data_IF_727546272943
#
_entry.id   IF_727546272943
#
_cell.length_a   1.000
_cell.length_b   1.000
_cell.length_c   1.000
_cell.angle_alpha   90.00
_cell.angle_beta   90.00
_cell.angle_gamma   90.00
#
_symmetry.space_group_name_H-M   'P 1'
#
loop_
_entity.id
_entity.type
_entity.pdbx_description
1 polymer ?
#
# COMPACT_ATOMS: atom_id res chain seq x y z
N UNK A 1 -20.18 -9.02 43.38
CA UNK A 1 -18.64 -9.26 43.15
C UNK A 1 -18.37 -10.07 41.67
N UNK A 2 -17.39 -9.52 41.16
CA UNK A 2 -16.47 -10.55 39.68
C UNK A 2 -17.14 -9.78 38.36
N UNK A 3 -16.48 -8.74 38.45
CA UNK A 3 -16.27 -8.04 36.89
C UNK A 3 -15.42 -7.14 36.69
N UNK A 4 -13.84 -7.76 37.13
CA UNK A 4 -12.64 -7.19 36.63
C UNK A 4 -12.26 -8.29 36.03
N UNK A 5 -11.68 -8.09 34.90
CA UNK A 5 -10.48 -8.78 34.49
C UNK A 5 -10.69 -9.12 32.55
N UNK A 6 -11.22 -7.81 31.72
CA UNK A 6 -11.24 -8.13 30.22
C UNK A 6 -10.15 -7.00 29.50
N UNK A 7 -9.37 -6.21 30.40
CA UNK A 7 -8.74 -4.57 30.10
C UNK A 7 -7.44 -4.91 29.87
N UNK A 8 -6.93 -6.15 29.76
CA UNK A 8 -5.39 -6.06 29.88
C UNK A 8 -4.78 -6.56 28.69
N UNK A 9 -4.73 -6.93 27.36
CA UNK A 9 -4.65 -7.50 26.44
C UNK A 9 -4.83 -6.68 25.07
N UNK A 10 -4.74 -5.68 25.00
CA UNK A 10 -4.59 -4.51 24.15
C UNK A 10 -3.53 -3.93 23.99
N UNK A 11 -2.44 -3.89 24.65
CA UNK A 11 -1.22 -3.41 24.74
C UNK A 11 -0.02 -3.61 24.84
N UNK A 12 0.25 -4.91 23.88
CA UNK A 12 1.61 -4.84 22.86
C UNK A 12 1.66 -5.52 21.45
N UNK A 13 1.40 -4.80 20.84
CA UNK A 13 1.79 -5.12 19.71
C UNK A 13 3.14 -5.74 19.12
N UNK A 14 3.47 -7.59 19.83
CA UNK A 14 4.70 -7.50 20.11
C UNK A 14 4.64 -8.14 18.49
N UNK A 15 5.51 -7.65 17.73
CA UNK A 15 5.95 -8.34 16.49
C UNK A 15 6.62 -9.95 16.93
N UNK A 16 5.50 -10.82 16.63
CA UNK A 16 6.20 -11.81 17.48
C UNK A 16 7.39 -12.54 16.50
N UNK A 17 8.43 -12.76 17.04
CA UNK A 17 9.47 -13.67 16.68
C UNK A 17 8.70 -14.82 15.63
N UNK A 18 9.37 -14.99 14.58
CA UNK A 18 9.00 -15.88 13.84
C UNK A 18 8.90 -16.93 14.67
N UNK A 19 7.71 -17.74 14.74
CA UNK A 19 7.63 -18.94 15.45
C UNK A 19 7.84 -20.10 14.25
N UNK A 20 8.77 -21.02 14.60
CA UNK A 20 9.18 -21.97 13.78
C UNK A 20 7.84 -22.43 13.01
N UNK A 21 7.99 -23.00 11.68
CA UNK A 21 7.24 -23.85 10.93
C UNK A 21 6.25 -25.12 11.75
N UNK A 22 5.37 -25.34 11.08
CA UNK A 22 4.70 -27.06 11.53
C UNK A 22 5.47 -27.38 10.82
N UNK A 23 4.94 -28.78 11.27
CA UNK A 23 6.74 -30.17 11.36
C UNK A 23 6.70 -30.80 9.97
N UNK A 24 5.93 -29.89 8.97
CA UNK A 24 6.00 -30.32 7.35
C UNK A 24 7.23 -29.34 7.18
N UNK A 25 8.80 -29.72 7.34
CA UNK A 25 9.53 -28.48 6.63
C UNK A 25 9.31 -28.11 5.13
N UNK A 26 9.28 -26.93 4.82
CA UNK A 26 9.26 -26.95 3.52
C UNK A 26 10.81 -27.42 2.93
N UNK A 27 10.62 -28.53 1.48
CA UNK A 27 11.21 -28.98 1.08
C UNK A 27 12.72 -27.97 0.68
N UNK A 28 12.67 -26.74 0.79
CA UNK A 28 13.15 -25.54 -0.09
C UNK A 28 13.33 -24.86 0.84
N UNK A 29 14.29 -24.38 1.98
CA UNK A 29 14.06 -23.15 2.21
C UNK A 29 13.74 -21.52 1.48
N UNK A 30 13.51 -20.54 2.41
CA UNK A 30 13.20 -19.19 1.84
C UNK A 30 15.04 -19.10 1.42
N UNK A 31 15.73 -19.15 2.18
CA UNK A 31 17.25 -18.61 1.61
C UNK A 31 17.41 -19.19 0.48
N UNK A 32 17.53 -20.76 0.40
CA UNK A 32 17.79 -21.59 -0.71
C UNK A 32 17.07 -20.59 -2.13
N UNK A 33 15.70 -20.42 -2.38
CA UNK A 33 14.61 -19.83 -3.05
C UNK A 33 15.47 -18.70 -3.40
N UNK A 34 15.63 -17.75 -2.69
CA UNK A 34 16.31 -16.16 -2.88
C UNK A 34 17.67 -16.24 -3.51
N UNK A 35 18.46 -17.49 -2.83
CA UNK A 35 19.66 -17.51 -3.38
C UNK A 35 19.86 -17.96 -4.92
N UNK A 36 18.95 -18.79 -5.37
CA UNK A 36 18.69 -19.35 -6.44
C UNK A 36 18.19 -18.33 -7.75
N UNK A 37 16.96 -18.09 -7.10
CA UNK A 37 16.27 -16.37 -7.97
C UNK A 37 17.93 -14.97 -8.04
N UNK A 38 18.58 -15.05 -7.23
CA UNK A 38 19.39 -14.28 -7.34
C UNK A 38 20.63 -14.57 -7.91
N UNK A 39 20.43 -15.89 -8.71
CA UNK A 39 21.63 -16.19 -9.62
C UNK A 39 21.22 -16.13 -11.18
N UNK A 40 22.52 -16.07 -11.66
CA UNK A 40 22.26 -16.19 -13.69
C UNK A 40 21.64 -17.33 -14.07
N UNK A 41 21.71 -18.29 -13.17
CA UNK A 41 20.81 -19.45 -13.57
C UNK A 41 19.33 -19.43 -13.19
N UNK A 42 18.69 -18.40 -12.66
CA UNK A 42 17.18 -18.42 -12.79
C UNK A 42 17.15 -17.55 -13.85
N UNK A 43 17.96 -16.74 -14.45
CA UNK A 43 17.70 -15.74 -15.08
C UNK A 43 18.71 -15.50 -16.82
N UNK A 44 18.33 -16.94 -17.33
CA UNK A 44 18.73 -16.96 -19.06
C UNK A 44 18.94 -16.18 -19.68
N UNK A 45 20.43 -15.33 -20.18
CA UNK A 45 20.35 -14.36 -20.91
C UNK A 45 20.54 -13.19 -20.60
N UNK A 46 19.77 -12.74 -19.54
CA UNK A 46 20.04 -11.61 -18.63
C UNK A 46 20.75 -11.39 -17.60
N UNK A 47 21.74 -12.51 -17.08
CA UNK A 47 22.71 -12.40 -16.01
C UNK A 47 22.25 -12.51 -14.88
N UNK A 48 23.23 -11.78 -13.69
CA UNK A 48 22.51 -11.26 -12.22
C UNK A 48 22.33 -10.52 -12.45
N UNK A 49 20.61 -10.68 -11.53
CA UNK A 49 19.71 -9.60 -11.35
C UNK A 49 20.33 -8.71 -9.85
N UNK A 50 19.59 -7.61 -10.27
CA UNK A 50 19.31 -6.81 -8.70
C UNK A 50 18.01 -6.91 -8.34
N UNK A 51 18.94 -7.15 -6.59
CA UNK A 51 17.74 -7.70 -5.79
C UNK A 51 17.34 -7.05 -4.80
N UNK A 52 15.79 -6.76 -4.43
CA UNK A 52 15.42 -5.76 -3.84
C UNK A 52 14.87 -6.30 -2.78
N UNK A 53 14.93 -6.29 -1.68
CA UNK A 53 14.25 -6.74 -0.07
C UNK A 53 13.19 -5.82 0.51
N UNK A 54 11.89 -6.47 0.35
CA UNK A 54 11.17 -5.37 0.92
C UNK A 54 10.48 -6.18 2.40
N UNK A 55 10.06 -5.57 3.01
CA UNK A 55 8.90 -6.32 4.49
C UNK A 55 8.10 -7.73 4.11
N UNK A 56 7.49 -7.75 2.96
CA UNK A 56 6.40 -8.79 2.50
C UNK A 56 7.21 -9.75 1.34
N UNK A 57 7.80 -9.23 0.51
CA UNK A 57 8.44 -9.93 -0.62
C UNK A 57 9.93 -9.69 -0.91
N UNK A 58 10.49 -10.74 -1.92
CA UNK A 58 12.08 -10.71 -2.30
C UNK A 58 11.54 -9.98 -4.10
N UNK A 59 12.50 -9.22 -4.61
CA UNK A 59 12.12 -8.39 -5.92
C UNK A 59 13.41 -8.49 -6.97
N UNK A 60 13.45 -9.39 -7.90
CA UNK A 60 14.72 -9.86 -8.89
C UNK A 60 14.58 -8.96 -10.03
N UNK A 61 15.29 -8.51 -10.24
CA UNK A 61 15.35 -7.19 -11.48
C UNK A 61 16.44 -7.99 -12.44
N UNK A 62 15.82 -8.77 -13.37
CA UNK A 62 16.98 -8.99 -14.66
C UNK A 62 16.58 -8.63 -16.24
N UNK A 63 17.47 -7.89 -16.66
CA UNK A 63 17.15 -7.28 -17.84
C UNK A 63 16.12 -6.51 -17.95
N UNK A 64 14.91 -6.71 -18.95
CA UNK A 64 13.72 -6.31 -19.04
C UNK A 64 12.43 -7.62 -18.01
N UNK A 65 13.05 -8.34 -17.66
CA UNK A 65 12.38 -9.16 -16.66
C UNK A 65 12.50 -9.02 -15.16
N UNK A 66 10.86 -9.09 -14.62
CA UNK A 66 11.20 -8.85 -12.84
C UNK A 66 10.44 -9.47 -12.55
N UNK A 67 11.00 -10.79 -11.31
CA UNK A 67 9.98 -11.91 -10.98
C UNK A 67 9.93 -11.17 -9.21
N UNK A 68 8.97 -11.17 -8.38
CA UNK A 68 8.37 -11.12 -7.28
C UNK A 68 7.99 -12.09 -6.68
N UNK A 69 8.94 -12.56 -5.40
CA UNK A 69 8.70 -14.30 -4.48
C UNK A 69 8.06 -13.10 -3.04
N UNK A 70 6.67 -13.37 -3.07
CA UNK A 70 6.35 -12.89 -1.42
C UNK A 70 6.95 -14.01 0.15
N UNK A 71 7.32 -13.31 0.71
CA UNK A 71 8.01 -14.11 2.06
C UNK A 71 6.91 -15.20 2.66
N UNK A 72 6.82 -15.74 3.37
CA UNK A 72 6.09 -16.75 4.39
C UNK A 72 5.88 -15.96 5.58
N UNK A 73 5.56 -14.48 5.64
CA UNK A 73 5.10 -13.93 6.75
C UNK A 73 3.08 -13.64 7.12
N UNK A 74 3.15 -13.92 8.35
CA UNK A 74 1.68 -13.42 9.02
C UNK A 74 1.72 -12.31 9.90
N UNK A 75 0.94 -11.45 9.63
CA UNK A 75 0.56 -10.64 10.29
C UNK A 75 -0.88 -10.16 10.92
N UNK A 76 -1.65 -9.25 11.78
CA UNK A 76 -2.71 -9.22 11.53
C UNK A 76 -3.81 -9.23 10.31
N UNK A 77 -3.41 -8.39 9.04
CA UNK A 77 -3.97 -8.32 7.91
C UNK A 77 -3.17 -8.65 7.00
N UNK A 78 -2.31 -9.60 6.95
CA UNK A 78 -2.08 -10.30 5.81
C UNK A 78 -1.26 -11.64 6.29
N UNK A 79 -1.90 -12.29 4.99
CA UNK A 79 -1.55 -14.15 5.55
C UNK A 79 -0.40 -14.61 4.45
N UNK A 80 0.75 -14.97 4.08
CA UNK A 80 1.40 -15.68 3.17
C UNK A 80 2.33 -16.97 3.79
N UNK A 81 1.50 -17.19 4.90
CA UNK A 81 2.28 -18.49 5.77
C UNK A 81 2.32 -19.63 4.80
N UNK A 82 1.45 -19.76 4.22
CA UNK A 82 0.96 -21.73 3.03
C UNK A 82 1.59 -20.91 1.73
N UNK A 83 2.03 -21.91 1.18
CA UNK A 83 2.16 -21.99 -0.44
C UNK A 83 0.72 -21.34 -1.25
N UNK A 84 -0.25 -22.21 -0.63
CA UNK A 84 -1.65 -22.00 -0.97
C UNK A 84 -2.33 -20.51 -0.97
N UNK A 85 -1.46 -19.96 0.14
CA UNK A 85 -2.01 -18.30 0.29
C UNK A 85 -1.21 -17.59 -0.61
N UNK A 86 0.20 -18.08 -0.65
CA UNK A 86 0.98 -17.48 -1.16
C UNK A 86 0.53 -17.38 -3.07
N UNK A 87 0.10 -18.35 -3.10
CA UNK A 87 -0.13 -18.55 -5.21
C UNK A 87 -2.13 -17.29 -4.83
N UNK A 88 -2.52 -17.77 -4.10
CA UNK A 88 -4.13 -16.87 -4.27
C UNK A 88 -3.20 -15.43 -4.36
N UNK A 89 -2.51 -14.81 -3.41
CA UNK A 89 -2.22 -13.53 -3.71
C UNK A 89 -1.13 -13.09 -4.70
N UNK A 90 -0.74 -14.35 -4.62
CA UNK A 90 0.32 -13.36 -6.65
C UNK A 90 -0.41 -13.47 -7.47
N UNK A 91 -1.84 -14.25 -7.65
CA UNK A 91 -3.03 -14.37 -8.80
C UNK A 91 -3.98 -12.94 -8.14
N UNK A 92 -4.30 -12.71 -7.31
CA UNK A 92 -4.74 -11.01 -7.10
C UNK A 92 -4.10 -10.06 -7.34
N UNK A 93 -2.89 -10.34 -7.25
CA UNK A 93 -1.59 -8.98 -7.66
C UNK A 93 -1.70 -9.01 -8.86
N UNK A 94 -1.59 -10.21 -9.99
CA UNK A 94 -1.92 -10.07 -11.35
C UNK A 94 -3.10 -9.44 -11.87
N UNK A 95 -4.11 -9.86 -11.43
CA UNK A 95 -5.91 -9.68 -11.34
C UNK A 95 -6.01 -7.92 -10.84
N UNK A 96 -5.65 -7.42 -9.97
CA UNK A 96 -5.50 -6.10 -9.67
C UNK A 96 -4.50 -5.19 -10.29
N UNK A 97 -3.70 -5.57 -10.35
CA UNK A 97 -2.80 -4.62 -11.06
C UNK A 97 -2.95 -4.38 -12.43
N UNK A 98 -3.10 -5.72 -13.12
CA UNK A 98 -3.53 -5.62 -14.56
C UNK A 98 -4.79 -4.50 -14.91
N UNK A 99 -5.50 -4.15 -14.29
CA UNK A 99 -6.61 -3.19 -14.51
C UNK A 99 -6.19 -1.66 -14.60
N UNK A 100 -4.59 -1.35 -13.92
CA UNK A 100 -3.96 -0.22 -14.02
C UNK A 100 -2.81 -0.23 -15.02
N UNK A 101 -2.25 -1.38 -14.94
CA UNK A 101 -1.10 -1.50 -15.23
C UNK A 101 -0.97 -2.78 -16.26
N UNK A 102 -1.45 -2.67 -18.15
CA UNK A 102 -1.76 -3.39 -18.60
C UNK A 102 -0.58 -3.85 -19.48
N UNK A 103 -0.01 -5.09 -19.30
CA UNK A 103 0.94 -5.31 -19.81
C UNK A 103 2.74 -5.43 -19.06
N UNK A 104 2.29 -4.77 -18.00
CA UNK A 104 3.80 -5.22 -17.38
C UNK A 104 3.45 -6.16 -16.03
N UNK A 105 2.39 -6.59 -15.91
CA UNK A 105 2.11 -7.83 -15.03
C UNK A 105 1.78 -9.24 -16.41
N UNK A 106 2.76 -9.92 -16.30
CA UNK A 106 2.48 -11.36 -17.39
C UNK A 106 2.20 -11.95 -16.85
N UNK A 107 2.07 -12.33 -15.36
CA UNK A 107 1.16 -13.70 -15.04
C UNK A 107 2.38 -14.00 -13.76
N UNK A 108 1.73 -15.12 -13.28
CA UNK A 108 1.97 -16.21 -12.13
C UNK A 108 2.76 -17.38 -12.51
N UNK A 109 4.03 -17.94 -12.31
CA UNK A 109 4.82 -18.82 -12.44
C UNK A 109 5.38 -19.55 -10.89
N UNK A 110 5.12 -20.84 -11.20
CA UNK A 110 5.94 -21.97 -10.44
C UNK A 110 7.15 -21.81 -10.13
N UNK A 111 7.67 -21.54 -8.74
CA UNK A 111 8.97 -22.40 -8.20
C UNK A 111 9.27 -23.61 -8.13
N UNK A 112 9.52 -24.24 -8.54
CA UNK A 112 9.97 -25.49 -8.93
C UNK A 112 10.94 -26.17 -7.93
N UNK A 113 10.99 -27.78 -7.54
CA UNK A 113 11.62 -28.09 -6.77
C UNK A 113 12.24 -29.49 -7.84
N UNK A 114 13.51 -29.71 -8.30
CA UNK A 114 13.35 -30.99 -8.91
C UNK A 114 14.13 -31.96 -8.80
N UNK A 115 13.70 -33.26 -8.95
CA UNK A 115 14.08 -34.47 -8.97
C UNK A 115 15.71 -35.14 -8.56
N UNK A 116 16.48 -33.87 -9.21
CA UNK A 116 17.93 -33.59 -8.84
C UNK A 116 18.12 -32.76 -7.67
N UNK A 117 17.68 -32.18 -7.27
CA UNK A 117 17.55 -31.55 -5.90
C UNK A 117 17.82 -29.89 -6.33
N UNK A 118 17.51 -29.83 -7.35
CA UNK A 118 17.89 -28.43 -8.14
C UNK A 118 16.56 -27.67 -8.64
N UNK A 119 16.35 -26.51 -8.12
CA UNK A 119 15.14 -25.23 -8.35
C UNK A 119 15.20 -24.86 -10.31
N UNK A 120 13.98 -24.86 -10.43
CA UNK A 120 13.62 -24.10 -11.56
C UNK A 120 12.28 -23.42 -11.25
N UNK A 121 12.29 -22.26 -12.38
CA UNK A 121 11.16 -21.58 -12.56
C UNK A 121 10.40 -22.29 -13.84
N UNK A 122 8.91 -22.98 -13.42
CA UNK A 122 7.82 -23.33 -14.69
C UNK A 122 7.58 -22.08 -14.96
N UNK A 123 6.73 -23.20 -15.93
CA UNK A 123 5.85 -21.94 -16.81
C UNK A 123 4.14 -21.80 -16.57
N UNK A 124 3.73 -20.33 -16.97
CA UNK A 124 2.80 -20.22 -16.16
C UNK A 124 1.14 -21.78 -16.74
N UNK A 125 1.34 -21.97 -17.70
CA UNK A 125 0.71 -23.17 -18.10
C UNK A 125 1.42 -24.06 -18.43
N UNK A 126 0.95 -25.66 -18.00
CA UNK A 126 1.90 -27.08 -18.88
C UNK A 126 2.06 -27.50 -17.60
N UNK A 127 2.76 -28.70 -17.81
CA UNK A 127 3.16 -29.86 -17.15
C UNK A 127 4.11 -29.20 -16.37
N UNK A 128 4.39 -29.71 -15.00
CA UNK A 128 5.76 -29.14 -14.05
C UNK A 128 6.52 -30.58 -13.86
N UNK A 129 7.79 -30.27 -14.16
CA UNK A 129 9.02 -30.98 -13.91
C UNK A 129 9.40 -30.83 -12.67
N UNK A 130 8.78 -31.52 -11.91
CA UNK A 130 9.09 -31.41 -10.42
C UNK A 130 8.04 -30.94 -9.44
N UNK A 131 8.25 -30.54 -8.37
CA UNK A 131 7.27 -30.37 -7.44
C UNK A 131 7.13 -28.84 -6.98
N UNK A 132 5.79 -28.35 -6.82
CA UNK A 132 6.13 -26.86 -6.84
C UNK A 132 6.04 -26.24 -5.10
N UNK A 133 7.35 -25.28 -5.19
CA UNK A 133 7.74 -25.12 -3.42
C UNK A 133 7.22 -23.47 -3.40
N UNK A 134 7.07 -22.39 -4.41
CA UNK A 134 6.43 -21.77 -4.74
C UNK A 134 6.23 -21.25 -5.39
N UNK A 135 5.59 -19.93 -5.41
CA UNK A 135 5.18 -18.71 -6.46
C UNK A 135 5.34 -17.58 -6.78
N UNK A 136 5.55 -17.05 -7.97
CA UNK A 136 5.83 -16.07 -8.46
C UNK A 136 5.54 -14.91 -9.47
N UNK A 137 5.68 -13.59 -9.15
CA UNK A 137 5.02 -13.27 -10.18
C UNK A 137 5.74 -12.71 -11.15
N UNK A 138 5.30 -13.17 -12.33
CA UNK A 138 6.25 -12.35 -13.38
C UNK A 138 5.95 -11.33 -14.14
N UNK A 139 7.03 -10.00 -14.44
CA UNK A 139 6.63 -8.67 -14.67
C UNK A 139 7.48 -8.37 -15.55
N UNK A 140 7.25 -7.51 -15.97
CA UNK A 140 8.01 -6.42 -17.30
C UNK A 140 8.91 -5.14 -16.10
N UNK A 141 9.38 -5.06 -16.58
CA UNK A 141 10.38 -4.06 -16.01
C UNK A 141 10.02 -2.23 -16.30
N UNK A 142 9.99 -1.33 -15.42
CA UNK A 142 8.95 -0.20 -15.82
C UNK A 142 10.56 0.41 -15.38
N UNK A 143 10.96 1.26 -16.25
CA UNK A 143 11.86 2.45 -16.18
C UNK A 143 12.14 2.78 -15.13
N UNK A 144 13.19 2.86 -13.81
CA UNK A 144 12.99 3.47 -12.95
C UNK A 144 12.80 5.17 -13.08
N UNK A 145 13.65 5.85 -13.95
CA UNK A 145 13.56 7.38 -14.19
C UNK A 145 12.29 7.57 -14.87
N UNK A 146 11.41 6.83 -15.21
CA UNK A 146 9.86 7.25 -15.77
C UNK A 146 8.95 6.91 -14.49
N UNK A 147 9.46 6.43 -13.15
CA UNK A 147 8.64 6.56 -11.89
C UNK A 147 8.22 8.03 -11.62
N UNK A 148 6.93 8.52 -10.99
CA UNK A 148 6.86 9.61 -10.59
C UNK A 148 7.18 10.22 -9.91
N UNK A 149 8.06 9.23 -8.95
CA UNK A 149 8.33 9.97 -7.40
C UNK A 149 10.12 10.79 -7.85
N UNK A 150 11.03 9.65 -8.99
CA UNK A 150 11.85 9.69 -9.73
C UNK A 150 12.08 11.33 -10.89
N UNK A 151 11.07 11.04 -11.33
CA UNK A 151 10.20 11.89 -12.32
C UNK A 151 10.31 13.63 -11.80
N UNK A 152 9.92 13.29 -10.82
CA UNK A 152 8.95 14.92 -9.73
C UNK A 152 10.52 15.14 -9.31
N UNK A 153 11.69 14.04 -8.83
CA UNK A 153 13.04 14.61 -8.23
C UNK A 153 14.11 15.30 -9.34
N UNK A 154 13.66 15.15 -10.37
CA UNK A 154 14.45 15.18 -11.64
C UNK A 154 13.99 16.32 -12.58
N UNK A 155 12.64 16.68 -12.37
CA UNK A 155 11.81 18.23 -12.77
C UNK A 155 11.40 17.69 -14.15
N UNK A 156 11.31 16.35 -14.54
CA UNK A 156 11.20 15.85 -15.72
C UNK A 156 9.69 15.86 -16.17
N UNK A 157 8.51 15.75 -15.31
CA UNK A 157 7.00 15.65 -15.04
C UNK A 157 6.54 17.19 -16.04
N UNK A 158 6.27 16.84 -17.07
CA UNK A 158 4.75 18.02 -17.80
C UNK A 158 3.55 17.77 -17.30
N UNK A 159 3.08 18.86 -17.78
CA UNK A 159 1.30 18.93 -17.27
C UNK A 159 0.58 17.80 -18.48
N UNK A 160 1.35 17.62 -19.19
CA UNK A 160 0.47 16.69 -20.14
C UNK A 160 0.58 15.27 -19.33
N UNK A 161 1.77 14.68 -18.40
CA UNK A 161 1.84 13.61 -18.23
C UNK A 161 0.83 13.54 -17.16
N UNK A 162 0.08 14.35 -16.07
CA UNK A 162 -0.59 14.66 -15.52
C UNK A 162 -1.92 14.72 -15.67
N UNK A 163 -2.20 14.91 -17.32
CA UNK A 163 -3.47 15.20 -17.69
C UNK A 163 -3.84 13.88 -18.44
N UNK A 164 -2.81 12.97 -18.70
CA UNK A 164 -3.06 11.29 -19.08
C UNK A 164 -3.09 10.34 -17.97
N UNK A 165 -2.37 10.67 -16.70
CA UNK A 165 -2.08 10.12 -15.70
C UNK A 165 -4.16 10.03 -15.14
N UNK A 166 -4.26 11.61 -14.96
CA UNK A 166 -5.85 12.15 -14.51
C UNK A 166 -7.17 11.40 -15.07
N UNK A 167 -7.17 11.34 -16.65
CA UNK A 167 -7.51 10.22 -17.55
C UNK A 167 -7.56 8.69 -16.96
N UNK A 168 -6.22 8.40 -16.83
CA UNK A 168 -6.37 7.00 -16.46
C UNK A 168 -7.05 6.50 -15.11
N UNK A 169 -6.63 7.32 -13.89
CA UNK A 169 -7.25 6.98 -12.77
C UNK A 169 -8.86 7.24 -12.84
N UNK A 170 -9.69 8.28 -13.79
CA UNK A 170 -10.97 8.18 -13.65
C UNK A 170 -11.50 7.58 -14.65
N UNK A 171 -10.86 6.53 -15.32
CA UNK A 171 -11.57 5.75 -16.13
C UNK A 171 -11.34 4.35 -15.06
N UNK A 172 -10.49 4.10 -14.62
CA UNK A 172 -10.06 3.07 -13.58
C UNK A 172 -11.07 3.26 -12.24
N UNK A 173 -11.48 4.33 -12.12
CA UNK A 173 -12.48 4.62 -10.70
C UNK A 173 -14.33 4.60 -11.67
N UNK A 174 -14.45 4.79 -12.85
CA UNK A 174 -15.30 4.54 -13.52
C UNK A 174 -15.08 3.43 -14.03
N UNK A 175 -14.63 2.28 -13.76
CA UNK A 175 -14.83 0.90 -14.14
C UNK A 175 -14.49 0.19 -13.04
N UNK A 176 -14.04 0.72 -11.97
CA UNK A 176 -14.01 -0.29 -10.64
C UNK A 176 -15.27 -0.70 -10.06
N UNK A 177 -15.14 -1.93 -9.65
CA UNK A 177 -16.17 -2.30 -8.87
C UNK A 177 -16.92 -1.97 -7.45
N UNK A 178 -18.15 -1.39 -7.60
CA UNK A 178 -18.87 -0.47 -6.73
C UNK A 178 -18.85 -1.55 -5.67
N UNK A 179 -18.41 -0.52 -4.43
CA UNK A 179 -18.73 -1.36 -2.57
C UNK A 179 -19.27 -0.67 -1.96
N UNK A 180 -20.50 -1.85 -2.05
CA UNK A 180 -21.96 -1.65 -0.55
C UNK A 180 -21.32 -1.86 0.59
N UNK A 181 -21.50 -0.88 1.30
CA UNK A 181 -20.65 -0.40 2.70
C UNK A 181 -21.93 0.45 3.29
N UNK A 182 -22.15 -0.25 4.51
CA UNK A 182 -23.22 0.94 5.46
C UNK A 182 -21.99 2.13 5.78
N UNK A 183 -22.93 3.22 6.29
CA UNK A 183 -22.25 4.80 6.14
C UNK A 183 -21.50 4.07 7.77
N UNK A 184 -22.29 4.10 9.06
CA UNK A 184 -21.72 3.34 10.44
C UNK A 184 -20.21 2.69 10.31
N UNK A 185 -20.47 1.66 9.06
CA UNK A 185 -19.17 0.63 8.97
C UNK A 185 -18.17 1.49 8.23
N UNK A 186 -18.51 2.28 7.35
CA UNK A 186 -17.31 2.60 6.88
C UNK A 186 -16.87 4.24 7.53
N UNK A 187 -17.08 4.61 8.99
CA UNK A 187 -16.81 5.85 10.04
C UNK A 187 -16.51 4.84 10.34
N UNK A 188 -16.84 3.36 11.28
CA UNK A 188 -15.90 2.38 12.19
C UNK A 188 -14.57 2.12 11.72
N UNK A 189 -13.92 2.02 10.00
CA UNK A 189 -13.04 1.95 9.91
C UNK A 189 -11.73 3.01 10.05
N UNK A 190 -12.33 4.28 10.08
CA UNK A 190 -11.12 5.57 9.96
C UNK A 190 -11.52 5.63 12.12
N UNK A 191 -11.88 5.12 12.83
CA UNK A 191 -12.38 5.36 13.88
C UNK A 191 -10.86 4.01 14.52
N UNK A 192 -11.15 2.77 13.98
CA UNK A 192 -10.23 1.17 13.80
C UNK A 192 -8.92 1.60 13.35
N UNK A 193 -8.67 2.78 12.34
CA UNK A 193 -7.17 2.82 11.77
C UNK A 193 -6.85 3.68 12.85
N UNK A 194 -7.44 4.99 13.49
CA UNK A 194 -7.13 6.34 14.48
C UNK A 194 -6.71 5.20 15.66
N UNK A 195 -7.47 4.14 16.24
CA UNK A 195 -6.69 3.31 17.59
C UNK A 195 -5.38 2.48 17.06
N UNK A 196 -5.67 2.59 16.12
CA UNK A 196 -4.11 1.87 15.42
C UNK A 196 -2.92 2.89 15.53
N UNK A 197 -3.03 4.63 14.91
CA UNK A 197 -2.19 5.22 14.79
C UNK A 197 -1.94 5.69 16.47
N UNK A 198 -3.20 5.53 17.38
CA UNK A 198 -2.56 6.15 19.22
C UNK A 198 -1.45 5.10 19.11
N UNK A 199 -1.91 3.71 19.07
CA UNK A 199 -1.27 2.45 19.81
C UNK A 199 0.68 2.59 19.46
N UNK A 200 0.82 3.09 18.19
CA UNK A 200 1.61 3.34 17.64
C UNK A 200 2.77 4.93 18.26
N UNK A 201 1.97 5.86 17.66
CA UNK A 201 2.47 7.21 17.62
C UNK A 201 2.70 7.39 18.94
N UNK A 202 1.74 7.68 20.16
CA UNK A 202 1.85 7.72 21.47
C UNK A 202 2.79 6.94 22.47
N UNK A 203 3.43 5.86 22.00
CA UNK A 203 4.37 4.58 22.90
C UNK A 203 5.79 5.74 22.90
N UNK A 204 5.92 5.11 24.58
CA UNK A 204 7.09 6.10 25.22
C UNK A 204 8.27 6.45 24.75
N UNK A 205 8.66 7.22 23.94
CA UNK A 205 10.06 7.75 23.42
C UNK A 205 9.28 8.14 21.91
N UNK A 206 8.26 7.99 21.52
CA UNK A 206 7.81 8.74 20.18
C UNK A 206 6.66 10.15 20.52
N UNK A 207 6.32 9.77 21.83
CA UNK A 207 5.64 10.83 22.15
C UNK A 207 5.67 12.46 22.19
N UNK A 208 5.30 12.93 21.28
CA UNK A 208 5.27 14.71 21.16
C UNK A 208 3.94 15.38 21.19
N UNK A 209 4.27 16.53 21.91
CA UNK A 209 2.79 17.40 22.06
C UNK A 209 2.04 17.51 20.46
N UNK A 210 2.89 17.95 19.77
CA UNK A 210 2.07 18.13 17.89
C UNK A 210 1.48 16.75 17.42
N UNK A 211 1.92 15.54 18.01
CA UNK A 211 1.67 14.21 17.41
C UNK A 211 0.47 14.09 18.41
N UNK A 212 -0.02 14.21 19.47
CA UNK A 212 -1.30 14.34 20.82
C UNK A 212 -2.60 15.31 20.31
N UNK A 213 -1.96 16.25 19.81
CA UNK A 213 -2.34 17.17 19.27
C UNK A 213 -3.36 17.20 18.06
N UNK A 214 -2.65 16.29 16.92
CA UNK A 214 -3.57 15.79 15.68
C UNK A 214 -4.05 14.77 15.84
N UNK A 215 -3.62 13.79 16.40
CA UNK A 215 -4.91 13.29 16.89
C UNK A 215 -6.09 13.08 17.55
N UNK A 216 -5.98 14.63 18.35
CA UNK A 216 -7.03 14.98 18.63
C UNK A 216 -7.98 15.86 18.01
N UNK A 217 -7.46 16.47 17.22
CA UNK A 217 -7.61 17.13 16.04
C UNK A 217 -8.11 16.13 14.84
N UNK A 218 -7.88 15.39 14.89
CA UNK A 218 -8.55 14.01 14.06
C UNK A 218 -9.56 13.82 14.55
N UNK A 219 -10.08 13.02 15.81
CA UNK A 219 -10.78 12.58 16.52
C UNK A 219 -12.26 13.55 16.67
N UNK A 220 -11.64 15.01 16.85
CA UNK A 220 -12.84 16.33 16.74
C UNK A 220 -13.27 15.82 15.20
N UNK A 221 -12.79 16.87 14.71
CA UNK A 221 -13.18 16.57 13.22
C UNK A 221 -14.29 15.37 12.48
N UNK A 222 -13.55 13.88 12.94
CA UNK A 222 -14.21 12.36 12.58
C UNK A 222 -15.47 12.81 13.15
N UNK A 223 -15.62 12.95 14.44
CA UNK A 223 -17.43 13.28 15.36
C UNK A 223 -17.89 13.58 14.76
N UNK A 224 -17.58 15.12 14.47
CA UNK A 224 -18.16 16.46 13.52
C UNK A 224 -18.38 16.19 12.21
N UNK A 225 -18.11 15.23 11.14
CA UNK A 225 -18.11 15.40 10.13
C UNK A 225 -18.81 13.63 9.95
N UNK A 226 -19.05 12.47 10.80
CA UNK A 226 -19.18 11.35 10.63
C UNK A 226 -20.02 11.05 9.86
N UNK A 227 -21.53 11.86 9.70
CA UNK A 227 -22.51 12.11 9.09
C UNK A 227 -21.93 12.24 7.47
N UNK A 228 -21.40 13.42 7.30
CA UNK A 228 -21.32 13.01 5.82
C UNK A 228 -19.74 12.23 5.00
N UNK A 229 -19.01 11.63 6.20
CA UNK A 229 -18.46 10.83 5.42
C UNK A 229 -19.66 9.30 4.96
N UNK A 230 -20.26 9.27 6.17
CA UNK A 230 -20.82 7.56 6.21
C UNK A 230 -22.06 7.86 4.81
N UNK A 231 -21.82 9.22 4.67
CA UNK A 231 -23.41 9.34 3.31
C UNK A 231 -22.65 9.03 1.87
N UNK A 232 -21.12 9.20 2.14
CA UNK A 232 -20.44 8.59 0.70
C UNK A 232 -19.78 7.58 0.41
N UNK A 233 -20.45 6.76 1.65
CA UNK A 233 -21.19 5.09 1.62
C UNK A 233 -21.96 4.97 0.70
N UNK A 234 -23.11 5.39 1.86
CA UNK A 234 -24.31 4.85 1.68
C UNK A 234 -24.53 5.23 -0.01
N UNK A 235 -24.39 6.64 -0.61
CA UNK A 235 -24.82 6.94 -1.70
C UNK A 235 -23.80 6.26 -3.16
N UNK A 236 -23.39 5.07 -3.09
CA UNK A 236 -22.59 4.07 -3.51
C UNK A 236 -21.27 4.81 -3.92
N UNK A 237 -20.58 5.84 -3.53
CA UNK A 237 -19.18 6.49 -4.08
C UNK A 237 -17.78 5.27 -4.05
N UNK A 238 -18.10 3.90 -3.04
CA UNK A 238 -17.02 3.62 -2.69
C UNK A 238 -16.76 2.63 -3.35
N UNK A 239 -15.37 2.24 -3.90
CA UNK A 239 -14.88 1.51 -5.07
C UNK A 239 -13.85 0.24 -4.22
N UNK A 240 -13.50 -0.67 -5.64
CA UNK A 240 -12.75 -1.63 -5.65
C UNK A 240 -11.09 -0.80 -6.14
N UNK A 241 -10.69 0.31 -5.12
CA UNK A 241 -9.78 0.60 -6.07
C UNK A 241 -7.94 0.33 -6.02
N UNK A 242 -7.37 1.03 -5.73
CA UNK A 242 -5.48 0.48 -5.64
C UNK A 242 -5.07 0.41 -4.49
N UNK A 243 -5.73 1.37 -3.08
CA UNK A 243 -5.24 0.92 -1.93
C UNK A 243 -3.86 1.72 -1.28
N UNK A 244 -3.02 1.81 -1.97
CA UNK A 244 -1.51 2.69 -1.70
C UNK A 244 -1.35 2.94 -3.08
N UNK A 245 -2.04 4.44 -3.31
CA UNK A 245 -2.05 5.17 -4.67
C UNK A 245 -0.83 6.16 -4.16
N UNK A 246 0.57 6.08 -5.13
CA UNK A 246 1.45 6.58 -4.09
C UNK A 246 2.97 7.27 -5.72
N UNK A 247 3.07 8.56 -5.45
CA UNK A 247 3.98 8.60 -6.61
C UNK A 247 5.33 7.31 -7.07
N UNK A 248 6.10 6.32 -6.07
CA UNK A 248 6.16 5.14 -6.59
C UNK A 248 5.83 4.26 -7.05
N UNK A 249 4.54 4.06 -7.11
CA UNK A 249 3.85 2.84 -8.01
C UNK A 249 3.58 3.56 -9.07
N UNK A 250 3.70 5.01 -9.81
CA UNK A 250 3.17 5.24 -10.96
C UNK A 250 4.25 5.43 -12.00
N UNK A 251 4.32 5.05 -13.24
CA UNK A 251 5.10 4.91 -14.06
C UNK A 251 4.39 5.71 -15.22
N UNK A 252 5.39 6.84 -15.94
CA UNK A 252 4.51 8.04 -16.60
C UNK A 252 4.94 7.54 -18.55
N UNK A 253 5.57 5.98 -18.47
CA UNK A 253 6.11 6.01 -20.01
C UNK A 253 5.07 5.70 -20.60
N UNK A 254 5.29 6.34 -21.96
CA UNK A 254 3.56 6.10 -22.51
C UNK A 254 2.54 6.43 -22.20
N UNK A 255 1.34 5.75 -21.79
CA UNK A 255 0.21 5.46 -21.31
C UNK A 255 0.65 5.45 -19.78
N UNK A 256 0.24 6.35 -19.02
CA UNK A 256 0.76 5.89 -17.10
C UNK A 256 0.18 4.17 -16.85
N UNK A 257 1.02 3.98 -16.31
CA UNK A 257 0.27 2.59 -15.66
C UNK A 257 1.06 3.02 -13.85
N UNK A 258 -0.08 2.27 -12.94
CA UNK A 258 0.10 2.07 -11.88
C UNK A 258 0.16 0.49 -11.61
N UNK A 259 1.44 0.24 -10.39
CA UNK A 259 1.24 -0.72 -10.05
C UNK A 259 1.53 -1.01 -8.60
N UNK A 260 1.57 -2.20 -7.64
CA UNK A 260 1.39 -2.75 -6.57
C UNK A 260 0.72 -2.10 -5.84
N UNK A 261 -0.73 -2.45 -6.07
CA UNK A 261 -2.09 -2.66 -5.88
C UNK A 261 -2.20 -3.36 -4.72
N UNK A 262 -2.65 -3.50 -2.92
CA UNK A 262 -2.81 -3.96 -2.41
C UNK A 262 -3.36 -5.12 -2.34
N UNK A 263 -2.88 -6.69 -2.87
CA UNK A 263 -3.57 -7.58 -3.17
C UNK A 263 -4.36 -8.30 -2.06
N UNK A 264 -3.76 -8.07 -0.70
CA UNK A 264 -3.92 -9.31 0.27
C UNK A 264 -4.66 -8.78 1.39
N UNK A 265 -5.84 -7.41 1.27
CA UNK A 265 -6.46 -7.14 2.07
C UNK A 265 -7.30 -6.06 1.51
N UNK A 266 -8.64 -6.85 0.79
CA UNK A 266 -9.68 -6.19 -0.05
C UNK A 266 -10.20 -5.02 0.84
N UNK A 267 -9.98 -5.04 2.48
CA UNK A 267 -10.75 -3.80 2.95
C UNK A 267 -9.57 -2.67 2.85
N UNK A 268 -8.97 -2.64 2.39
CA UNK A 268 -7.71 -1.54 2.57
C UNK A 268 -8.11 -1.06 1.00
N UNK A 269 -8.51 -1.45 0.07
CA UNK A 269 -8.88 -0.91 -1.40
C UNK A 269 -10.20 -0.49 -1.80
N UNK A 270 -10.96 -0.90 -0.69
CA UNK A 270 -12.65 -0.76 -0.88
C UNK A 270 -12.60 0.73 -0.40
N UNK A 271 -12.52 1.71 -0.95
CA UNK A 271 -12.05 3.21 -0.50
C UNK A 271 -13.33 4.32 -1.63
N UNK A 272 -13.06 5.67 -1.04
CA UNK A 272 -13.64 6.56 -1.76
C UNK A 272 -12.71 6.45 -2.88
N UNK A 273 -13.19 6.99 -4.47
CA UNK A 273 -11.83 7.70 -4.84
C UNK A 273 -11.15 8.77 -4.73
N UNK A 274 -11.99 9.64 -4.17
CA UNK A 274 -11.79 11.20 -3.61
C UNK A 274 -10.34 10.91 -2.12
N UNK A 275 -10.14 9.59 -1.55
CA UNK A 275 -9.48 9.53 -0.21
C UNK A 275 -8.30 8.89 -0.65
N UNK A 276 -8.29 7.78 -2.00
CA UNK A 276 -7.05 7.71 -2.59
C UNK A 276 -6.25 8.74 -3.61
N UNK A 277 -7.17 9.86 -4.53
CA UNK A 277 -6.53 10.80 -4.81
C UNK A 277 -6.03 12.01 -3.45
N UNK A 278 -6.46 11.89 -2.43
CA UNK A 278 -5.76 12.93 -1.49
C UNK A 278 -4.84 12.04 -0.93
N UNK A 279 -4.52 11.09 -1.05
CA UNK A 279 -3.09 10.42 -0.44
C UNK A 279 -1.91 10.45 -1.74
N UNK A 280 -2.73 10.01 -2.87
CA UNK A 280 -1.70 11.11 -3.83
C UNK A 280 -1.16 12.49 -3.93
N UNK A 281 -2.41 13.11 -3.75
CA UNK A 281 -1.95 14.41 -3.63
C UNK A 281 -0.81 14.32 -1.97
N UNK A 282 -1.05 14.12 -0.79
CA UNK A 282 -0.55 14.32 -0.11
C UNK A 282 1.01 13.96 -0.15
N UNK A 283 1.14 12.51 -0.87
CA UNK A 283 2.66 12.38 -1.08
C UNK A 283 3.12 13.08 -2.61
N UNK A 284 2.51 13.44 -3.32
CA UNK A 284 3.27 14.77 -3.90
C UNK A 284 3.72 15.57 -3.67
N UNK A 285 3.05 16.24 -2.31
CA UNK A 285 3.18 18.13 -1.89
C UNK A 285 4.46 16.97 -0.70
N UNK A 286 4.18 16.51 -0.26
CA UNK A 286 5.91 15.42 0.22
C UNK A 286 6.99 15.89 -0.63
N UNK A 287 6.91 15.09 -1.72
CA UNK A 287 7.94 15.59 -2.95
C UNK A 287 8.27 16.69 -3.26
N UNK A 288 7.50 18.06 -3.09
CA UNK A 288 7.50 19.55 -3.91
C UNK A 288 6.97 20.06 -4.47
N UNK A 289 5.64 19.08 -5.37
CA UNK A 289 4.82 19.00 -6.22
C UNK A 289 2.91 18.97 -5.79
N UNK A 290 2.83 20.31 -4.98
CA UNK A 290 1.58 20.83 -4.59
C UNK A 290 0.51 20.98 -5.85
N UNK A 291 1.18 20.91 -6.79
CA UNK A 291 0.60 20.98 -8.57
C UNK A 291 -0.17 19.99 -8.49
N UNK A 292 0.46 18.93 -8.34
CA UNK A 292 -0.27 18.19 -8.79
C UNK A 292 -1.70 17.25 -8.68
N UNK A 293 -1.93 17.18 -7.01
CA UNK A 293 -2.83 16.35 -6.67
C UNK A 293 -4.08 17.12 -6.71
N UNK A 294 -4.35 18.75 -7.00
CA UNK A 294 -5.79 19.47 -7.37
C UNK A 294 -6.14 19.40 -8.79
N UNK A 295 -5.09 19.08 -9.75
CA UNK A 295 -5.48 18.66 -11.04
C UNK A 295 -5.68 17.36 -10.97
N UNK A 296 -5.12 16.19 -10.64
CA UNK A 296 -5.86 15.20 -10.55
C UNK A 296 -7.46 15.02 -9.92
N UNK A 297 -7.62 15.87 -9.00
CA UNK A 297 -9.00 15.60 -8.20
C UNK A 297 -9.83 16.77 -9.06
N UNK A 298 -9.57 17.73 -9.43
CA UNK A 298 -10.18 18.27 -10.37
C UNK A 298 -10.64 17.60 -11.48
N UNK A 299 -9.74 16.82 -12.22
CA UNK A 299 -9.97 15.96 -13.50
C UNK A 299 -10.69 15.11 -13.18
N UNK A 300 -10.47 14.23 -12.42
CA UNK A 300 -11.31 12.77 -11.41
C UNK A 300 -12.76 13.58 -10.96
N UNK A 301 -12.89 14.73 -10.41
CA UNK A 301 -14.77 15.05 -9.89
C UNK A 301 -14.97 14.93 -11.43
N UNK A 302 -14.71 15.73 -12.02
CA UNK A 302 -15.26 16.19 -13.45
C UNK A 302 -16.16 14.92 -14.13
N UNK A 303 -15.03 13.65 -14.01
CA UNK A 303 -14.88 12.38 -14.99
C UNK A 303 -16.19 11.63 -14.36
N UNK A 304 -16.48 11.94 -12.76
CA UNK A 304 -17.23 10.84 -12.15
C UNK A 304 -18.58 11.74 -11.58
N UNK A 305 -18.78 13.10 -11.97
CA UNK A 305 -19.59 14.00 -11.55
C UNK A 305 -19.60 14.15 -10.16
N UNK A 306 -18.90 13.93 -9.66
CA UNK A 306 -18.74 13.97 -8.04
C UNK A 306 -18.03 15.48 -7.69
N UNK A 307 -18.33 15.62 -6.59
CA UNK A 307 -17.83 16.64 -5.62
C UNK A 307 -17.89 16.28 -4.47
N UNK A 308 -16.79 16.26 -3.60
CA UNK A 308 -16.71 15.85 -2.48
C UNK A 308 -16.61 17.08 -1.57
N UNK A 309 -17.38 17.10 0.01
CA UNK A 309 -17.90 18.17 0.52
C UNK A 309 -15.79 18.49 1.27
N UNK A 310 -15.89 19.57 1.43
CA UNK A 310 -14.74 20.38 2.17
C UNK A 310 -13.83 19.32 3.19
N UNK A 311 -14.70 19.28 4.06
CA UNK A 311 -14.62 18.37 5.51
C UNK A 311 -14.21 17.38 5.18
N UNK A 312 -14.71 16.15 4.54
CA UNK A 312 -14.42 14.97 4.03
C UNK A 312 -13.12 15.04 3.21
N UNK A 313 -12.98 15.77 2.65
CA UNK A 313 -11.26 15.82 1.82
C UNK A 313 -10.37 15.99 2.67
N UNK A 314 -10.56 17.06 3.70
CA UNK A 314 -9.74 17.05 5.13
C UNK A 314 -9.26 15.70 5.71
N UNK A 315 -10.66 15.26 5.79
CA UNK A 315 -10.39 14.16 6.81
C UNK A 315 -9.83 13.12 5.92
N UNK A 316 -10.08 12.87 4.36
CA UNK A 316 -9.18 11.75 4.11
C UNK A 316 -7.42 12.02 4.37
N UNK A 317 -7.39 13.40 3.61
CA UNK A 317 -6.07 13.76 3.79
C UNK A 317 -5.26 13.98 5.06
N UNK A 318 -6.00 14.03 5.82
CA UNK A 318 -5.55 14.12 7.58
C UNK A 318 -4.99 12.48 8.04
N UNK A 319 -6.39 11.53 7.52
CA UNK A 319 -6.56 10.16 7.66
C UNK A 319 -4.95 9.91 6.97
N UNK A 320 -4.86 9.63 5.95
CA UNK A 320 -3.63 8.81 5.10
C UNK A 320 -2.19 9.60 5.83
N UNK A 321 -2.17 11.11 6.35
CA UNK A 321 -0.85 11.18 7.04
C UNK A 321 -0.87 10.80 8.13
N UNK A 322 -1.68 10.52 9.04
CA UNK A 322 -1.79 10.23 10.50
C UNK A 322 -1.11 8.89 10.00
N UNK A 323 -1.61 7.51 9.12
CA UNK A 323 -1.74 6.53 8.71
C UNK A 323 0.43 6.46 8.43
N UNK A 324 0.81 7.34 7.78
CA UNK A 324 1.75 7.38 6.82
C UNK A 324 2.75 8.08 8.14
N UNK A 325 2.81 8.73 8.88
CA UNK A 325 3.25 8.91 10.18
C UNK A 325 3.32 7.83 10.65
N UNK A 326 2.24 6.88 11.75
CA UNK A 326 2.19 5.41 12.18
C UNK A 326 3.54 4.43 11.53
N UNK A 327 3.31 4.35 9.75
CA UNK A 327 3.85 3.46 9.32
C UNK A 327 5.46 3.97 9.25
N UNK A 328 5.95 4.81 9.42
CA UNK A 328 7.14 5.81 9.75
C UNK A 328 7.61 5.39 10.88
N UNK A 329 6.53 5.82 12.17
CA UNK A 329 7.12 5.16 13.61
C UNK A 329 7.51 4.10 13.30
N UNK A 330 6.70 2.97 13.10
CA UNK A 330 6.38 1.51 12.83
C UNK A 330 7.71 0.84 12.88
N UNK A 331 8.67 1.44 11.85
CA UNK A 331 9.73 0.91 11.76
C UNK A 331 11.03 1.09 12.36
N UNK A 332 11.09 2.29 13.58
CA UNK A 332 11.22 2.31 14.92
C UNK A 332 11.37 1.06 15.81
N UNK A 333 10.84 0.33 15.85
CA UNK A 333 9.89 -1.14 16.17
C UNK A 333 10.39 -2.36 15.96
N UNK A 334 11.34 -2.28 14.34
CA UNK A 334 11.70 -3.56 13.96
C UNK A 334 13.29 -3.53 15.14
N UNK A 335 13.45 -5.01 15.04
CA UNK A 335 14.66 -5.56 16.20
C UNK A 335 16.01 -5.18 15.27
N UNK A 336 16.30 -4.41 14.46
CA UNK A 336 16.98 -3.56 13.59
C UNK A 336 16.68 -2.70 12.35
N UNK A 337 16.50 -1.27 13.09
CA UNK A 337 15.76 -0.16 12.19
C UNK A 337 16.54 -0.14 10.78
N UNK A 338 16.40 -0.11 9.54
CA UNK A 338 17.25 0.06 8.73
C UNK A 338 16.69 2.00 8.63
N UNK A 339 17.93 2.57 8.59
CA UNK A 339 17.87 4.06 8.22
C UNK A 339 17.03 4.92 9.27
N UNK A 340 17.16 4.26 10.19
CA UNK A 340 16.52 4.88 11.92
C UNK A 340 16.37 6.44 11.78
N UNK A 341 17.41 7.10 11.31
CA UNK A 341 17.20 8.39 11.33
C UNK A 341 16.43 9.65 10.41
N UNK A 342 16.20 8.73 9.48
CA UNK A 342 14.88 9.13 8.40
C UNK A 342 13.24 9.09 8.93
N UNK A 343 12.94 7.93 9.78
CA UNK A 343 11.50 7.86 10.22
C UNK A 343 10.60 9.40 11.04
N UNK A 344 11.68 9.33 12.14
CA UNK A 344 11.32 10.68 13.07
C UNK A 344 10.65 11.82 12.03
N UNK A 345 11.43 11.90 11.73
CA UNK A 345 11.61 13.67 11.08
C UNK A 345 10.78 13.37 9.97
N UNK A 346 10.77 12.01 9.12
CA UNK A 346 9.22 11.73 8.30
C UNK A 346 7.99 11.74 8.90
N UNK A 347 7.70 11.16 10.27
CA UNK A 347 6.39 11.22 10.81
C UNK A 347 6.51 12.66 11.26
N UNK A 348 6.91 13.57 11.12
CA UNK A 348 6.59 14.83 12.31
C UNK A 348 6.18 15.92 10.80
N UNK A 349 6.78 15.35 9.43
CA UNK A 349 6.02 16.15 8.27
C UNK A 349 4.84 15.52 8.08
N UNK A 350 4.64 14.38 8.42
CA UNK A 350 2.96 13.98 7.94
C UNK A 350 2.25 14.21 9.36
N UNK A 351 2.80 14.25 10.21
CA UNK A 351 2.01 14.73 11.71
C UNK A 351 1.66 16.71 11.33
N UNK A 352 2.60 17.09 10.64
CA UNK A 352 2.33 18.54 10.18
C UNK A 352 0.99 18.78 9.20
N UNK A 353 1.09 18.17 8.19
CA UNK A 353 0.50 17.81 7.21
C UNK A 353 -1.07 17.43 7.56
N UNK A 354 -1.58 16.22 8.80
CA UNK A 354 -2.52 16.70 8.86
C UNK A 354 -3.23 17.32 9.99
N UNK A 355 -2.35 17.99 10.51
CA UNK A 355 -2.91 19.11 11.29
C UNK A 355 -3.07 20.51 10.48
N UNK A 356 -2.54 20.73 9.71
CA UNK A 356 -2.57 21.63 8.63
C UNK A 356 -4.18 21.20 7.61
N UNK A 357 -3.97 19.83 6.96
CA UNK A 357 -5.54 19.51 6.85
C UNK A 357 -6.93 19.96 7.55
N UNK A 358 -6.65 20.08 8.89
CA UNK A 358 -7.90 19.66 10.00
C UNK A 358 -8.02 21.32 10.01
N UNK A 359 -6.89 22.02 10.05
CA UNK A 359 -7.12 23.62 10.79
C UNK A 359 -8.80 24.47 10.13
N UNK A 360 -8.85 24.35 8.85
CA UNK A 360 -10.37 25.34 8.42
C UNK A 360 -11.22 24.31 8.92
N UNK A 361 -11.46 23.34 8.88
CA UNK A 361 -12.26 22.58 9.31
C UNK A 361 -12.96 22.89 10.79
N UNK A 362 -11.67 22.66 11.64
CA UNK A 362 -11.99 22.86 12.85
C UNK A 362 -12.40 24.41 13.31
N UNK A 363 -11.70 25.36 12.50
CA UNK A 363 -12.22 26.91 12.86
C UNK A 363 -13.59 27.40 12.62
N UNK A 364 -14.30 26.78 11.75
CA UNK A 364 -15.77 26.91 10.96
C UNK A 364 -16.97 26.88 12.20
N UNK A 365 -16.07 26.67 13.41
CA UNK A 365 -16.95 26.44 14.50
C UNK A 365 -16.62 27.10 15.97
N UNK A 366 -15.83 28.28 15.77
CA UNK A 366 -15.98 29.53 16.73
C UNK A 366 -17.09 30.89 16.16
N UNK A 367 -17.53 30.72 15.01
CA UNK A 367 -18.47 31.68 14.83
C UNK A 367 -19.90 31.33 14.64
#
# INVERSE_FOLDING_TARGET
MTAVNADREIGRVRLRKMQPAPPDAPLVSLDDKVRYLASAAAHPGDGTPAVIETHMSWVFLAGDRVLKLKKPVRTSFLDFSTLGAREFNCREEVRLNGRLAPGVYVGVVPLLARPDGGLAIGRAEGPADGQVVDWLVQMHRIPRERMLDVALSSGTVSPADIARLGERLAQFFQNAEPVQLAGPAYVKRFIASQAMNRSVLLQPGFHEAATADALEQFDRALHRHAELLGTRAEAGHLREGHGDLRPEHIGLDGTPVVIDCLEFNRALREVDPFDELAFLDLECRMLGADWIGPRLIAHCAAALQDSVPPPVMALYTAHRALVRARLAMAHLLDAEPRTPARWKPQAQRYVAAARKALTPVLADAAG
#
